data_IF_217681150580
#
_entry.id   IF_217681150580
#
_cell.length_a   1.000
_cell.length_b   1.000
_cell.length_c   1.000
_cell.angle_alpha   90.00
_cell.angle_beta   90.00
_cell.angle_gamma   90.00
#
_symmetry.space_group_name_H-M   'P 1'
#
loop_
_entity.id
_entity.type
_entity.pdbx_description
1 polymer ?
#
# COMPACT_ATOMS: atom_id res chain seq x y z
N UNK A 1 -6.12 -14.34 -9.62
CA UNK A 1 -4.93 -13.68 -11.02
C UNK A 1 -5.68 -12.06 -11.01
N UNK A 2 -5.08 -11.18 -11.02
CA UNK A 2 -5.10 -9.89 -11.55
C UNK A 2 -5.83 -9.40 -12.94
N UNK A 3 -6.81 -8.45 -13.52
CA UNK A 3 -7.45 -8.02 -14.13
C UNK A 3 -6.47 -7.89 -15.42
N UNK A 4 -6.04 -8.02 -16.56
CA UNK A 4 -4.81 -7.83 -17.25
C UNK A 4 -5.92 -6.40 -18.16
N UNK A 5 -4.83 -5.25 -18.53
CA UNK A 5 -5.33 -4.30 -19.38
C UNK A 5 -4.07 -3.84 -20.32
N UNK A 6 -4.29 -3.53 -21.39
CA UNK A 6 -3.34 -3.11 -22.08
C UNK A 6 -2.76 -1.24 -22.02
N UNK A 7 -1.34 -0.66 -21.52
CA UNK A 7 -1.31 0.64 -21.65
C UNK A 7 -1.19 0.94 -23.41
N UNK A 8 -2.08 1.77 -23.37
CA UNK A 8 -2.26 3.11 -24.77
C UNK A 8 -1.74 4.44 -24.53
N UNK A 9 -1.25 4.25 -23.71
CA UNK A 9 -0.43 6.18 -23.72
C UNK A 9 0.03 6.56 -22.33
N UNK A 10 1.40 6.58 -22.03
CA UNK A 10 2.00 7.20 -21.21
C UNK A 10 1.80 9.18 -20.73
N UNK A 11 1.11 8.84 -19.63
CA UNK A 11 0.45 10.28 -19.73
C UNK A 11 1.66 11.31 -18.87
N UNK A 12 2.18 10.71 -17.83
CA UNK A 12 3.30 11.92 -17.03
C UNK A 12 3.61 10.69 -15.92
N UNK A 13 5.04 11.49 -16.01
CA UNK A 13 5.69 11.02 -14.12
C UNK A 13 5.06 11.22 -13.48
N UNK A 14 5.11 10.39 -12.14
CA UNK A 14 4.96 10.58 -11.16
C UNK A 14 6.57 11.07 -10.33
N UNK A 15 7.08 11.87 -10.04
CA UNK A 15 8.13 12.12 -9.47
C UNK A 15 8.28 11.79 -7.68
N UNK A 16 7.68 10.60 -7.49
CA UNK A 16 7.58 10.16 -6.10
C UNK A 16 9.24 9.34 -6.23
N UNK A 17 9.89 9.77 -5.09
CA UNK A 17 11.06 8.78 -5.02
C UNK A 17 12.03 8.41 -5.68
N UNK A 18 12.68 6.97 -6.02
CA UNK A 18 13.09 6.13 -6.41
C UNK A 18 12.50 5.46 -8.00
N UNK A 19 11.78 5.35 -7.64
CA UNK A 19 11.40 4.23 -8.28
C UNK A 19 9.96 4.93 -9.62
N UNK A 20 10.02 6.29 -9.97
CA UNK A 20 9.26 6.82 -10.80
C UNK A 20 8.46 6.37 -11.16
N UNK A 21 7.38 5.65 -10.86
CA UNK A 21 6.22 5.69 -11.09
C UNK A 21 5.24 6.68 -12.54
N UNK A 22 4.12 6.15 -13.18
CA UNK A 22 3.65 6.68 -14.15
C UNK A 22 2.49 7.06 -14.27
N UNK A 23 1.22 7.94 -14.86
CA UNK A 23 -0.08 7.75 -15.10
C UNK A 23 0.00 7.46 -16.41
N UNK A 24 -1.00 6.26 -16.46
CA UNK A 24 -1.26 5.63 -17.54
C UNK A 24 -2.43 5.44 -18.06
N UNK A 25 -2.64 5.78 -19.51
CA UNK A 25 -4.00 5.35 -20.18
C UNK A 25 -3.98 3.76 -20.53
N UNK A 26 -5.13 3.50 -20.14
CA UNK A 26 -5.15 1.73 -20.78
C UNK A 26 -6.27 1.65 -21.74
N UNK A 27 -7.00 0.61 -22.54
CA UNK A 27 -7.45 -0.44 -23.64
C UNK A 27 -8.94 -0.22 -23.09
N UNK A 28 -9.03 -0.11 -21.76
CA UNK A 28 -10.79 -0.51 -20.75
C UNK A 28 -11.04 1.15 -20.67
N UNK A 29 -10.59 2.45 -20.93
CA UNK A 29 -10.16 3.81 -21.21
C UNK A 29 -10.07 4.04 -19.39
N UNK A 30 -9.34 3.20 -18.56
CA UNK A 30 -8.81 3.26 -17.58
C UNK A 30 -7.71 3.98 -17.28
N UNK A 31 -7.59 5.13 -16.13
CA UNK A 31 -6.09 5.39 -15.60
C UNK A 31 -5.84 5.19 -14.82
N UNK A 32 -4.23 4.39 -14.47
CA UNK A 32 -3.54 3.96 -13.53
C UNK A 32 -2.35 4.70 -13.06
N UNK A 33 -1.71 4.30 -11.90
CA UNK A 33 -0.44 4.59 -11.66
C UNK A 33 0.06 3.29 -11.96
N UNK A 34 1.40 3.01 -12.68
CA UNK A 34 1.72 2.57 -13.12
C UNK A 34 3.37 2.24 -12.47
N UNK A 35 3.31 1.10 -12.14
CA UNK A 35 4.94 0.65 -11.51
C UNK A 35 5.58 -0.72 -11.79
N UNK A 36 6.23 0.34 -12.66
CA UNK A 36 7.30 -0.28 -13.78
C UNK A 36 7.93 -1.84 -13.35
N UNK A 37 8.48 -2.75 -13.62
CA UNK A 37 8.86 -3.83 -13.46
C UNK A 37 10.83 -3.64 -13.59
N UNK A 38 10.42 -2.91 -14.59
CA UNK A 38 12.38 -1.96 -14.54
C UNK A 38 13.00 -1.35 -13.76
N UNK A 39 11.97 -1.11 -13.07
CA UNK A 39 12.90 0.01 -11.77
C UNK A 39 13.62 -0.89 -10.85
N UNK A 40 14.47 0.13 -10.66
CA UNK A 40 15.76 -0.10 -9.72
C UNK A 40 15.19 -1.39 -8.55
N UNK A 41 14.19 -0.99 -7.95
CA UNK A 41 13.58 -1.90 -6.45
C UNK A 41 13.40 -3.11 -7.29
N UNK A 42 13.12 -3.40 -8.20
CA UNK A 42 12.79 -4.81 -8.97
C UNK A 42 11.64 -5.63 -8.54
N UNK A 43 11.38 -6.65 -8.93
CA UNK A 43 10.10 -7.47 -9.32
C UNK A 43 9.38 -7.23 -7.71
N UNK A 44 10.42 -8.00 -6.80
CA UNK A 44 9.62 -8.31 -5.22
C UNK A 44 8.42 -6.76 -4.65
N UNK A 45 8.93 -5.59 -5.43
CA UNK A 45 8.41 -4.70 -4.47
C UNK A 45 6.87 -4.78 -5.57
N UNK A 46 6.87 -4.87 -6.44
CA UNK A 46 5.40 -5.28 -7.18
C UNK A 46 4.75 -6.47 -6.35
N UNK A 47 5.60 -7.35 -6.20
CA UNK A 47 5.10 -8.66 -5.64
C UNK A 47 4.27 -8.57 -4.36
N UNK A 48 4.94 -7.77 -3.13
CA UNK A 48 4.75 -7.38 -2.15
C UNK A 48 3.51 -6.18 -2.62
N UNK A 49 3.70 -5.30 -3.18
CA UNK A 49 1.96 -4.20 -3.34
C UNK A 49 0.94 -5.46 -3.79
N UNK A 50 1.32 -6.15 -4.83
CA UNK A 50 0.17 -6.95 -4.78
C UNK A 50 -0.24 -8.30 -3.63
N UNK A 51 0.12 -8.75 -2.92
CA UNK A 51 -0.07 -9.73 -2.01
C UNK A 51 -0.25 -8.66 -1.07
N UNK A 52 0.19 -7.35 -0.45
CA UNK A 52 -0.67 -6.77 0.59
C UNK A 52 -1.85 -5.83 0.16
N UNK A 53 -1.65 -5.63 -0.97
CA UNK A 53 -2.94 -5.05 -1.26
C UNK A 53 -4.09 -5.27 -1.52
N UNK A 54 -3.95 -6.42 -1.90
CA UNK A 54 -5.00 -7.73 -2.05
C UNK A 54 -5.62 -8.21 -1.09
N UNK A 55 -4.56 -8.30 0.07
CA UNK A 55 -4.98 -9.00 1.41
C UNK A 55 -5.59 -7.69 2.30
N UNK A 56 -5.13 -5.98 1.91
CA UNK A 56 -5.96 -5.24 2.35
C UNK A 56 -7.70 -5.33 2.10
N UNK A 57 -7.68 -4.98 0.55
CA UNK A 57 -9.16 -5.45 -0.17
C UNK A 57 -9.91 -6.42 0.21
N UNK A 58 -9.43 -7.51 0.55
CA UNK A 58 -10.36 -8.63 1.13
C UNK A 58 -10.67 -8.61 2.35
N UNK A 59 -9.54 -8.01 3.33
CA UNK A 59 -9.83 -7.12 4.62
C UNK A 59 -10.59 -6.50 4.94
N UNK A 60 -11.37 -6.07 4.03
CA UNK A 60 -12.36 -4.65 3.74
C UNK A 60 -11.49 -3.34 4.08
N UNK A 61 -9.84 -3.13 3.68
CA UNK A 61 -9.48 -1.50 3.77
C UNK A 61 -9.59 -1.14 2.47
N UNK A 62 -9.62 0.21 2.12
CA UNK A 62 -9.55 0.51 0.61
C UNK A 62 -8.72 0.18 0.53
N UNK A 63 -7.99 -0.09 -0.56
CA UNK A 63 -6.88 -0.14 -1.98
C UNK A 63 -7.49 0.00 -2.96
N UNK A 64 -7.27 1.25 -4.26
CA UNK A 64 -7.29 1.05 -5.37
C UNK A 64 -6.98 -0.22 -6.10
N UNK A 65 -8.02 -0.54 -7.00
CA UNK A 65 -7.87 -1.81 -7.81
C UNK A 65 -6.34 -1.93 -8.69
N UNK A 66 -5.94 -2.83 -8.44
CA UNK A 66 -4.58 -3.35 -9.00
C UNK A 66 -4.90 -4.25 -9.37
N UNK A 67 -4.33 -4.29 -11.05
CA UNK A 67 -4.41 -4.69 -12.39
C UNK A 67 -2.70 -5.15 -12.79
N UNK A 68 -3.07 -6.73 -13.65
CA UNK A 68 -1.47 -6.33 -14.27
C UNK A 68 -1.74 -5.50 -16.18
N UNK A 69 -0.69 -4.91 -16.19
CA UNK A 69 -1.01 -3.13 -17.12
C UNK A 69 0.24 -4.27 -18.40
N UNK A 70 -0.03 -4.37 -19.47
CA UNK A 70 0.89 -5.04 -20.45
C UNK A 70 1.35 -3.83 -21.09
N UNK A 71 2.71 -3.07 -20.99
CA UNK A 71 3.45 -2.16 -22.25
C UNK A 71 4.44 -2.63 -22.84
N UNK A 72 3.85 -1.64 -24.75
CA UNK A 72 4.75 -1.77 -25.51
C UNK A 72 5.56 -0.92 -25.45
N UNK A 73 7.11 -1.44 -24.86
CA UNK A 73 8.24 -0.39 -25.22
C UNK A 73 8.05 0.93 -26.48
N UNK A 74 7.23 0.64 -27.30
CA UNK A 74 7.22 2.20 -28.67
C UNK A 74 6.64 3.47 -27.85
N UNK A 75 5.71 3.04 -26.77
CA UNK A 75 4.71 4.41 -26.15
C UNK A 75 6.03 5.03 -25.81
N UNK A 76 7.48 4.93 -24.77
CA UNK A 76 8.03 5.46 -24.63
C UNK A 76 9.15 6.39 -25.94
N UNK A 77 8.99 5.46 -26.95
CA UNK A 77 10.22 6.38 -28.06
C UNK A 77 9.44 7.96 -28.10
N UNK A 78 8.19 8.61 -27.55
CA UNK A 78 8.15 9.87 -27.70
C UNK A 78 8.05 10.73 -26.23
N UNK A 79 8.89 9.61 -25.39
CA UNK A 79 9.34 10.72 -23.97
C UNK A 79 10.67 11.67 -23.82
N UNK A 80 10.75 12.53 -23.74
CA UNK A 80 11.98 13.52 -23.77
C UNK A 80 12.67 13.40 -22.33
N UNK A 81 12.17 13.33 -21.52
CA UNK A 81 13.10 12.45 -19.92
C UNK A 81 13.96 11.16 -20.41
N UNK A 82 15.31 11.09 -20.90
CA UNK A 82 16.12 9.97 -20.97
C UNK A 82 15.98 9.02 -19.74
N UNK A 83 15.69 9.35 -18.35
CA UNK A 83 15.57 8.21 -17.54
C UNK A 83 14.33 7.55 -17.76
N UNK A 84 13.12 8.13 -17.90
CA UNK A 84 11.62 7.65 -18.03
C UNK A 84 11.66 6.84 -19.42
N UNK A 85 12.49 7.18 -20.46
CA UNK A 85 12.27 6.57 -21.50
C UNK A 85 13.22 5.57 -21.67
N UNK A 86 14.57 5.37 -20.45
CA UNK A 86 15.00 3.97 -20.50
C UNK A 86 14.23 2.92 -19.70
N UNK A 87 13.50 3.51 -18.29
CA UNK A 87 12.42 3.32 -17.43
C UNK A 87 11.58 2.30 -18.18
N UNK A 88 10.98 3.03 -19.19
CA UNK A 88 9.72 2.40 -20.32
C UNK A 88 10.48 1.25 -21.20
N UNK A 89 11.50 1.46 -22.02
CA UNK A 89 12.16 0.60 -22.69
C UNK A 89 12.56 -0.60 -21.69
N UNK A 90 13.01 -0.52 -20.32
CA UNK A 90 13.71 -1.61 -19.62
C UNK A 90 11.97 -2.56 -19.00
N UNK A 91 10.95 -1.89 -19.08
CA UNK A 91 9.92 -2.22 -18.46
C UNK A 91 8.68 -3.10 -19.68
N UNK A 92 9.33 -2.99 -21.00
CA UNK A 92 8.31 -3.93 -21.81
C UNK A 92 7.93 -5.43 -21.25
N UNK A 93 6.20 -5.50 -21.55
CA UNK A 93 5.85 -6.20 -20.95
C UNK A 93 4.66 -5.95 -19.59
N UNK A 94 4.39 -7.15 -19.07
CA UNK A 94 3.52 -7.41 -18.03
C UNK A 94 4.17 -6.24 -16.47
N UNK A 95 3.34 -5.18 -16.13
CA UNK A 95 3.72 -4.67 -14.77
C UNK A 95 2.35 -4.26 -14.19
N UNK A 96 2.38 -3.62 -13.38
CA UNK A 96 1.75 -3.40 -12.26
C UNK A 96 0.91 -2.21 -12.35
N UNK A 97 -0.24 -1.88 -12.42
CA UNK A 97 -1.18 -0.88 -12.28
C UNK A 97 -2.11 -0.88 -11.40
N UNK A 98 -1.99 0.60 -10.50
CA UNK A 98 -3.39 0.36 -9.55
C UNK A 98 -4.04 2.04 -10.18
N UNK A 99 -5.86 2.02 -10.00
CA UNK A 99 -6.58 2.45 -10.43
C UNK A 99 -5.83 4.17 -9.45
N UNK A 100 -6.13 5.45 -10.67
CA UNK A 100 -5.57 6.46 -10.40
C UNK A 100 -6.47 7.30 -9.73
N UNK A 101 -6.91 7.73 -8.46
CA UNK A 101 -7.94 8.44 -7.76
C UNK A 101 -8.03 9.71 -8.04
N UNK A 102 -8.46 10.10 -8.72
CA UNK A 102 -8.17 12.05 -9.75
C UNK A 102 -9.12 12.12 -8.35
N UNK A 103 -8.46 13.50 -7.97
CA UNK A 103 -8.33 14.77 -6.91
C UNK A 103 -8.22 14.28 -5.36
N UNK A 104 -7.91 12.64 -5.31
CA UNK A 104 -7.43 12.46 -3.97
C UNK A 104 -6.52 13.29 -3.49
N UNK A 105 -6.06 13.71 -1.95
CA UNK A 105 -5.28 14.43 -1.83
C UNK A 105 -4.70 13.28 -0.54
N UNK A 106 -3.40 13.39 -0.19
CA UNK A 106 -2.57 12.84 0.90
C UNK A 106 -3.07 13.38 1.92
N UNK A 107 -3.02 11.85 2.68
CA UNK A 107 -3.83 12.49 4.56
C UNK A 107 -2.69 12.69 5.10
N UNK A 108 -3.27 14.00 5.75
CA UNK A 108 -2.29 14.93 6.79
C UNK A 108 -3.34 14.55 8.07
N UNK A 109 -2.36 14.02 9.08
CA UNK A 109 -2.95 13.65 10.13
C UNK A 109 -3.26 14.99 11.54
N UNK A 110 -2.91 15.86 10.89
CA UNK A 110 -3.23 17.02 11.62
C UNK A 110 -4.85 17.99 10.76
N UNK A 111 -4.78 17.44 9.47
CA UNK A 111 -6.00 18.06 8.95
C UNK A 111 -7.28 17.01 9.21
N UNK A 112 -6.87 15.93 9.23
CA UNK A 112 -8.19 14.69 8.68
C UNK A 112 -7.97 14.56 9.92
N UNK A 113 -9.31 13.75 10.47
CA UNK A 113 -9.65 12.75 11.78
C UNK A 113 -9.88 11.30 11.28
N UNK A 114 -9.25 10.85 12.12
CA UNK A 114 -9.52 8.80 12.07
C UNK A 114 -9.96 8.53 12.98
N UNK A 115 -10.99 7.44 13.18
CA UNK A 115 -11.49 6.76 14.24
C UNK A 115 -10.70 5.69 15.08
N UNK A 116 -10.25 5.62 16.13
CA UNK A 116 -9.34 4.67 17.12
C UNK A 116 -9.23 3.36 16.03
N UNK A 117 -10.63 3.08 16.14
CA UNK A 117 -11.54 1.78 15.17
C UNK A 117 -10.04 1.67 13.70
N UNK A 118 -10.72 2.71 13.28
CA UNK A 118 -10.35 2.22 11.80
C UNK A 118 -8.75 2.12 11.91
N UNK A 119 -7.92 3.80 12.59
CA UNK A 119 -6.69 3.50 12.70
C UNK A 119 -6.02 2.16 12.99
N UNK A 120 -6.81 1.11 13.98
CA UNK A 120 -6.29 0.23 14.46
C UNK A 120 -6.63 -0.52 13.41
N UNK A 121 -7.46 -1.24 12.34
CA UNK A 121 -7.49 -1.69 11.51
C UNK A 121 -6.36 -1.85 10.80
N UNK A 122 -5.77 -0.88 10.21
CA UNK A 122 -4.66 -0.01 9.08
C UNK A 122 -3.34 -0.63 10.30
N UNK A 123 -2.70 -0.02 11.57
CA UNK A 123 -1.70 -0.50 12.20
C UNK A 123 -1.24 -1.96 12.71
N UNK A 124 -2.67 -2.58 12.29
CA UNK A 124 -2.78 -3.93 12.81
C UNK A 124 -1.96 -4.74 11.39
N UNK A 125 -3.18 -4.34 10.44
CA UNK A 125 -2.72 -4.61 8.87
C UNK A 125 -1.47 -4.30 8.74
N UNK A 126 -1.15 -3.15 8.82
CA UNK A 126 1.03 -2.81 8.56
C UNK A 126 1.68 -3.35 9.45
N UNK A 127 1.23 -4.16 10.65
CA UNK A 127 2.06 -5.02 11.56
C UNK A 127 2.04 -6.51 10.89
N UNK A 128 1.09 -6.79 10.52
CA UNK A 128 0.90 -7.80 9.74
C UNK A 128 1.80 -8.21 8.51
N UNK A 129 1.70 -6.90 7.29
CA UNK A 129 2.62 -7.54 6.35
C UNK A 129 4.05 -6.45 6.91
N UNK A 130 4.25 -6.51 7.97
CA UNK A 130 5.64 -5.71 8.28
C UNK A 130 6.18 -4.09 7.45
N UNK A 131 4.74 -3.56 6.88
CA UNK A 131 4.99 -1.89 6.48
C UNK A 131 5.87 -1.22 7.44
N UNK A 132 6.99 -0.30 7.20
CA UNK A 132 7.61 0.18 8.25
C UNK A 132 7.77 1.61 7.79
N UNK A 133 7.10 1.77 6.41
CA UNK A 133 7.40 2.87 5.66
C UNK A 133 6.33 4.21 5.88
N UNK A 134 5.27 3.53 6.40
CA UNK A 134 3.72 4.32 7.02
C UNK A 134 4.02 4.96 7.98
N UNK A 135 4.61 6.17 7.56
CA UNK A 135 5.02 7.05 9.03
C UNK A 135 4.60 8.44 8.55
N UNK A 136 4.85 9.43 9.04
CA UNK A 136 4.19 10.70 9.12
C UNK A 136 4.76 11.68 8.20
N UNK A 137 6.07 11.18 7.65
CA UNK A 137 6.63 11.69 6.36
C UNK A 137 6.52 11.24 5.64
N UNK A 138 6.24 10.06 5.30
CA UNK A 138 5.62 9.08 3.89
C UNK A 138 4.53 8.34 4.30
N UNK A 139 3.10 9.04 4.37
CA UNK A 139 1.87 8.52 4.47
C UNK A 139 1.44 7.46 4.22
N UNK A 140 1.81 7.49 2.72
CA UNK A 140 1.56 6.35 1.48
C UNK A 140 -0.22 6.42 2.11
N UNK A 141 -0.87 7.34 2.55
CA UNK A 141 -2.35 7.33 2.60
C UNK A 141 -2.81 8.34 1.63
N UNK A 142 -4.10 7.92 1.47
CA UNK A 142 -4.72 9.36 0.33
C UNK A 142 -6.80 9.63 1.29
N UNK A 143 -7.26 10.80 0.91
CA UNK A 143 -8.42 10.85 1.21
C UNK A 143 -8.61 11.48 0.02
N UNK A 144 -9.68 9.97 -0.15
CA UNK A 144 -10.72 9.89 -1.67
C UNK A 144 -12.09 10.08 -1.57
N UNK A 145 -13.05 11.03 -1.49
CA UNK A 145 -14.57 11.33 -1.93
C UNK A 145 -14.88 10.96 0.10
N UNK A 146 -13.71 11.49 0.88
CA UNK A 146 -13.59 11.64 2.16
C UNK A 146 -13.49 10.53 3.09
N UNK A 147 -12.88 9.49 2.39
CA UNK A 147 -12.72 8.26 2.95
C UNK A 147 -11.07 7.63 2.74
N UNK A 148 -10.72 7.19 3.71
CA UNK A 148 -9.22 7.16 3.46
C UNK A 148 -8.76 5.82 2.56
N UNK A 149 -7.71 6.24 2.18
CA UNK A 149 -7.39 4.86 0.82
C UNK A 149 -5.58 4.39 1.56
N UNK A 150 -5.65 3.25 1.19
CA UNK A 150 -3.88 3.02 1.35
C UNK A 150 -3.64 2.39 0.00
N UNK A 151 -2.15 3.05 -0.04
CA UNK A 151 -1.91 3.05 -1.50
C UNK A 151 -0.12 2.76 -0.69
N UNK A 152 0.80 2.03 -1.55
CA UNK A 152 2.37 1.43 -1.63
C UNK A 152 2.22 1.27 -0.88
N UNK A 153 2.19 -0.15 -0.68
CA UNK A 153 2.68 -1.80 -0.33
C UNK A 153 3.63 -1.83 -0.71
N UNK A 154 4.67 -1.18 -1.17
CA UNK A 154 5.91 -2.24 -1.95
C UNK A 154 7.33 -2.03 -1.49
N UNK A 155 7.33 -1.30 0.21
CA UNK A 155 8.11 -1.71 0.80
C UNK A 155 7.90 -2.45 1.92
N UNK A 156 6.52 -3.47 1.83
CA UNK A 156 6.56 -4.26 3.11
C UNK A 156 6.90 -5.70 2.77
N UNK A 157 6.43 -6.52 3.60
CA UNK A 157 7.26 -7.94 3.08
C UNK A 157 8.54 -8.13 3.56
N UNK A 158 9.65 -7.26 4.05
CA UNK A 158 10.72 -7.31 4.09
C UNK A 158 11.76 -8.28 4.28
N UNK A 159 11.04 -9.02 4.37
CA UNK A 159 11.67 -10.54 5.03
C UNK A 159 11.90 -11.07 3.57
N UNK A 160 11.13 -11.11 2.70
CA UNK A 160 11.34 -12.22 1.36
C UNK A 160 12.63 -12.00 0.38
N UNK A 161 13.27 -10.49 0.72
CA UNK A 161 14.70 -10.12 0.30
C UNK A 161 15.44 -10.91 1.00
N UNK A 162 15.48 -11.72 2.17
CA UNK A 162 16.21 -12.81 3.08
C UNK A 162 14.93 -13.78 3.68
N UNK A 163 14.83 -14.87 2.68
CA UNK A 163 14.06 -15.96 2.68
C UNK A 163 14.81 -16.97 3.99
N UNK A 164 16.41 -17.39 3.89
CA UNK A 164 16.58 -18.49 4.42
C UNK A 164 16.85 -17.62 5.98
N UNK A 165 16.78 -16.20 6.45
CA UNK A 165 16.93 -15.93 7.57
C UNK A 165 15.78 -15.37 8.18
N UNK A 166 14.13 -15.37 7.44
CA UNK A 166 13.11 -15.37 7.86
C UNK A 166 12.32 -16.42 7.99
N UNK A 167 12.71 -17.91 7.51
CA UNK A 167 12.44 -19.45 7.66
C UNK A 167 13.47 -19.73 9.02
N UNK A 168 14.57 -19.55 9.07
CA UNK A 168 15.59 -19.76 10.59
C UNK A 168 15.08 -19.24 11.78
N UNK A 169 13.71 -18.05 11.59
CA UNK A 169 13.80 -16.95 12.63
C UNK A 169 15.06 -16.82 13.48
N UNK A 170 16.23 -16.76 12.98
CA UNK A 170 17.47 -16.42 13.74
C UNK A 170 18.47 -15.12 13.86
N UNK A 171 17.61 -14.37 12.73
CA UNK A 171 18.44 -12.97 12.60
C UNK A 171 18.14 -11.83 13.63
N UNK A 172 18.59 -11.13 13.42
CA UNK A 172 18.21 -9.06 14.15
C UNK A 172 17.16 -9.06 13.40
N UNK A 173 17.19 -8.78 11.55
CA UNK A 173 15.81 -9.22 11.14
C UNK A 173 14.90 -9.64 11.33
N UNK A 174 15.09 -11.00 11.39
CA UNK A 174 14.14 -11.88 12.14
C UNK A 174 13.36 -11.72 13.33
N UNK A 175 14.57 -10.95 14.14
CA UNK A 175 13.47 -10.55 15.31
C UNK A 175 13.20 -9.18 15.50
N UNK A 176 12.96 -8.33 14.67
CA UNK A 176 12.21 -7.18 14.17
C UNK A 176 11.16 -7.16 13.31
N UNK A 177 11.39 -7.98 12.38
CA UNK A 177 10.53 -7.97 11.21
C UNK A 177 10.04 -9.95 10.71
N UNK A 178 10.70 -10.44 11.29
CA UNK A 178 10.39 -12.27 11.22
C UNK A 178 9.36 -12.08 11.74
N UNK A 179 8.71 -13.37 11.43
CA UNK A 179 7.50 -13.99 12.42
C UNK A 179 6.90 -13.96 13.55
N UNK A 180 7.53 -13.79 14.62
CA UNK A 180 7.25 -13.19 15.86
C UNK A 180 8.10 -12.12 16.52
N UNK A 181 8.69 -11.59 15.86
CA UNK A 181 9.03 -9.84 15.87
C UNK A 181 8.27 -8.91 16.78
N UNK A 182 8.38 -7.82 17.43
CA UNK A 182 7.74 -6.87 17.63
C UNK A 182 7.59 -5.92 16.53
N UNK A 183 6.53 -5.42 16.50
CA UNK A 183 6.22 -3.73 15.37
C UNK A 183 6.28 -2.93 15.75
N UNK A 184 7.31 -2.19 15.91
CA UNK A 184 7.19 -0.51 16.44
C UNK A 184 6.79 0.66 15.32
N UNK A 185 5.05 0.93 15.56
CA UNK A 185 4.34 1.79 15.25
C UNK A 185 4.50 3.12 16.39
N UNK A 186 5.87 3.22 16.80
CA UNK A 186 5.48 4.84 17.39
C UNK A 186 5.95 6.09 16.36
N UNK A 187 6.10 6.11 14.65
CA UNK A 187 6.41 6.45 14.08
C UNK A 187 5.36 6.24 12.91
N UNK A 188 4.23 5.82 13.23
CA UNK A 188 3.12 5.69 12.50
C UNK A 188 2.60 6.78 12.18
N UNK A 189 1.93 7.14 10.84
CA UNK A 189 1.37 8.29 10.58
C UNK A 189 -0.05 8.01 11.74
N UNK A 190 -0.49 6.96 11.99
CA UNK A 190 -1.86 6.89 12.73
C UNK A 190 -1.71 6.75 13.96
N UNK A 191 -0.62 6.78 14.29
CA UNK A 191 -0.19 6.38 15.73
C UNK A 191 -0.91 7.85 16.50
N UNK A 192 -1.00 8.76 16.26
CA UNK A 192 -1.42 9.54 17.28
C UNK A 192 -3.16 9.58 17.32
N UNK A 193 -4.21 8.75 16.43
CA UNK A 193 -5.39 8.56 16.50
C UNK A 193 -5.81 7.92 17.75
N UNK A 194 -4.87 6.79 18.77
CA UNK A 194 -5.11 6.05 19.83
C UNK A 194 -5.76 4.80 19.01
N UNK A 195 -4.99 4.14 17.97
CA UNK A 195 -5.36 2.71 17.48
C UNK A 195 -5.82 1.89 17.98
N UNK A 196 -7.15 1.14 17.80
CA UNK A 196 -7.73 0.05 18.81
C UNK A 196 -6.93 -1.00 18.11
N UNK A 197 -6.05 -1.73 18.75
CA UNK A 197 -5.77 -2.86 18.39
C UNK A 197 -6.08 -4.29 18.72
N UNK A 198 -6.65 -4.19 19.67
CA UNK A 198 -7.68 -5.33 20.01
C UNK A 198 -8.90 -5.75 19.51
N UNK A 199 -9.34 -4.42 19.09
CA UNK A 199 -10.74 -5.04 18.32
C UNK A 199 -10.31 -4.94 17.06
N UNK A 200 -9.39 -4.38 16.58
CA UNK A 200 -8.53 -4.78 15.40
C UNK A 200 -8.69 -6.52 15.22
N UNK A 201 -7.78 -6.63 15.99
CA UNK A 201 -7.24 -8.16 16.25
C UNK A 201 -8.48 -9.01 16.39
N UNK A 202 -9.70 -8.84 16.96
CA UNK A 202 -10.90 -9.63 17.11
C UNK A 202 -11.01 -9.70 15.53
N UNK A 203 -11.78 -8.55 14.70
CA UNK A 203 -12.30 -8.53 13.53
C UNK A 203 -11.48 -9.02 12.92
N UNK A 204 -10.60 -8.77 12.28
CA UNK A 204 -8.92 -9.02 11.01
C UNK A 204 -8.51 -10.51 11.15
N UNK A 205 -7.77 -11.02 12.74
CA UNK A 205 -7.30 -11.89 13.00
C UNK A 205 -8.08 -13.55 12.47
N UNK A 206 -9.08 -13.93 12.86
CA UNK A 206 -10.03 -14.88 12.62
C UNK A 206 -10.23 -14.89 10.94
N UNK A 207 -10.18 -13.74 10.00
CA UNK A 207 -10.10 -13.60 8.37
C UNK A 207 -8.89 -13.94 7.13
N UNK A 208 -7.63 -13.90 8.10
CA UNK A 208 -6.76 -14.25 7.72
C UNK A 208 -6.05 -15.80 7.86
N UNK A 209 -7.26 -16.77 6.80
CA UNK A 209 -7.12 -17.64 7.01
C UNK A 209 -6.59 -18.40 5.72
N UNK A 210 -5.85 -19.67 5.78
CA UNK A 210 -4.53 -20.23 4.91
C UNK A 210 -4.97 -19.82 3.27
N UNK A 211 -6.79 -20.10 3.24
CA UNK A 211 -7.30 -19.93 1.94
C UNK A 211 -7.49 -18.46 1.09
N UNK A 212 -7.52 -17.32 2.33
CA UNK A 212 -7.44 -16.21 1.70
C UNK A 212 -5.58 -15.74 1.66
N UNK A 213 -4.56 -15.96 1.86
CA UNK A 213 -3.40 -15.84 1.64
C UNK A 213 -3.19 -16.26 0.60
N UNK A 214 -3.93 -18.18 0.20
CA UNK A 214 -3.39 -18.36 -0.87
C UNK A 214 -3.77 -17.42 -2.21
N UNK A 215 -5.44 -16.92 -2.02
CA UNK A 215 -5.65 -16.37 -3.33
C UNK A 215 -5.15 -15.17 -3.47
N UNK A 216 -4.48 -14.54 -2.35
CA UNK A 216 -3.12 -13.21 -2.42
C UNK A 216 -2.62 -13.19 -2.78
N UNK A 217 -1.40 -14.69 -2.71
CA UNK A 217 -0.30 -14.92 -3.27
C UNK A 217 -0.70 -15.77 -5.10
N UNK A 218 -1.80 -16.08 -5.34
CA UNK A 218 -2.23 -16.22 -6.42
C UNK A 218 -2.24 -15.33 -7.86
N UNK A 219 -2.60 -13.99 -6.85
CA UNK A 219 -3.21 -12.50 -7.40
C UNK A 219 -1.33 -12.34 -8.61
N UNK A 220 -0.61 -13.31 -7.72
CA UNK A 220 0.73 -12.85 -8.39
C UNK A 220 1.49 -13.59 -9.82
N UNK A 221 1.64 -12.83 -10.66
CA UNK A 221 1.76 -13.14 -12.22
C UNK A 221 3.11 -14.13 -11.80
N UNK A 222 3.22 -15.50 -12.55
CA UNK A 222 4.55 -16.35 -12.64
C UNK A 222 5.56 -15.63 -13.04
N UNK A 223 5.60 -14.61 -14.16
CA UNK A 223 6.91 -13.99 -14.48
C UNK A 223 7.81 -13.68 -12.79
N UNK A 224 6.66 -13.12 -12.31
CA UNK A 224 7.35 -12.61 -11.22
C UNK A 224 7.83 -13.01 -9.88
N UNK A 225 7.44 -14.45 -10.06
CA UNK A 225 8.13 -14.81 -9.00
C UNK A 225 9.04 -16.08 -9.57
N UNK A 226 9.23 -16.55 -11.15
CA UNK A 226 10.01 -17.42 -11.82
C UNK A 226 11.18 -17.14 -11.57
N UNK A 227 12.55 -17.65 -10.93
CA UNK A 227 13.95 -17.78 -10.66
C UNK A 227 14.29 -17.09 -9.54
N UNK A 228 13.50 -17.16 -8.82
CA UNK A 228 13.47 -16.95 -6.78
C UNK A 228 14.33 -17.39 -6.43
N UNK A 229 15.45 -17.40 -6.11
CA UNK A 229 16.31 -18.04 -5.32
C UNK A 229 16.18 -18.65 -4.27
N UNK A 230 16.38 -20.30 -4.05
CA UNK A 230 15.80 -20.84 -2.96
C UNK A 230 14.52 -21.69 -2.89
N UNK A 231 13.68 -21.59 -3.96
CA UNK A 231 12.90 -22.07 -4.77
C UNK A 231 12.96 -23.01 -5.97
N UNK A 232 11.90 -24.13 -6.13
CA UNK A 232 11.87 -24.36 -7.41
C UNK A 232 11.30 -23.84 -8.14
N UNK A 233 10.20 -23.11 -8.39
CA UNK A 233 9.80 -22.52 -8.68
C UNK A 233 8.24 -21.32 -8.12
N UNK A 234 7.41 -20.85 -8.57
CA UNK A 234 6.09 -20.22 -8.45
C UNK A 234 5.37 -20.48 -7.24
N UNK A 235 4.99 -21.96 -7.37
CA UNK A 235 4.26 -22.40 -6.68
C UNK A 235 4.34 -22.56 -5.13
N UNK A 236 5.88 -23.01 -5.19
CA UNK A 236 6.80 -22.98 -3.40
C UNK A 236 6.75 -22.01 -3.00
N UNK A 237 6.78 -20.94 -3.75
CA UNK A 237 7.24 -19.45 -3.54
C UNK A 237 5.81 -19.06 -2.89
N UNK A 238 4.43 -18.94 -3.40
CA UNK A 238 3.57 -18.70 -3.18
C UNK A 238 3.66 -19.41 -1.77
N UNK A 239 3.73 -20.35 -1.47
CA UNK A 239 3.11 -21.25 -0.58
C UNK A 239 4.27 -20.69 0.57
N UNK A 240 5.30 -19.82 0.52
CA UNK A 240 5.96 -19.83 1.58
C UNK A 240 5.96 -18.57 1.77
N UNK A 241 4.92 -17.43 1.14
CA UNK A 241 4.42 -16.38 1.08
C UNK A 241 2.93 -16.57 2.42
N UNK A 242 2.18 -17.45 1.94
CA UNK A 242 1.45 -18.07 2.83
C UNK A 242 1.35 -18.52 3.82
N UNK A 243 2.82 -19.58 4.43
CA UNK A 243 3.18 -19.71 5.54
C UNK A 243 3.95 -18.90 6.54
N UNK A 244 4.05 -17.76 6.18
CA UNK A 244 4.99 -16.52 6.60
C UNK A 244 3.92 -15.66 7.42
N UNK A 245 3.09 -15.09 6.21
CA UNK A 245 2.21 -14.31 6.66
C UNK A 245 0.95 -15.30 7.77
N UNK A 246 0.48 -16.74 7.56
CA UNK A 246 -0.15 -17.15 8.48
C UNK A 246 0.54 -17.40 9.96
N UNK A 247 1.90 -17.48 10.11
CA UNK A 247 2.37 -17.85 11.25
C UNK A 247 2.45 -16.26 12.08
N UNK A 248 2.16 -15.53 11.46
CA UNK A 248 2.38 -13.85 12.31
C UNK A 248 0.71 -13.48 12.30
N UNK A 249 0.04 -13.98 12.09
CA UNK A 249 -1.26 -13.40 12.54
C UNK A 249 -1.61 -13.48 14.38
N UNK A 250 -0.73 -15.20 14.53
CA UNK A 250 -1.57 -15.26 16.50
C UNK A 250 -0.65 -14.38 17.07
N UNK A 251 -1.23 -13.80 18.30
CA UNK A 251 -0.94 -12.54 19.33
C UNK A 251 -0.40 -11.55 18.41
N UNK A 252 -0.33 -10.96 17.39
CA UNK A 252 0.44 -10.11 16.52
C UNK A 252 -0.19 -8.96 17.55
N UNK A 253 -1.67 -8.53 17.56
CA UNK A 253 -1.45 -6.81 18.64
C UNK A 253 -0.77 -6.49 19.90
N UNK A 254 -0.57 -7.80 20.27
CA UNK A 254 0.59 -7.78 21.92
C UNK A 254 1.79 -7.34 21.24
N UNK A 255 2.34 -7.45 20.13
CA UNK A 255 3.82 -7.48 19.87
C UNK A 255 3.60 -6.12 19.43
N UNK A 256 2.95 -5.35 19.00
CA UNK A 256 2.47 -3.93 18.96
C UNK A 256 2.78 -2.84 19.67
N UNK A 257 3.95 -1.95 19.30
CA UNK A 257 3.95 -0.91 20.25
C UNK A 257 3.79 0.46 19.89
N UNK A 258 2.58 1.49 20.14
CA UNK A 258 2.18 2.09 19.84
C UNK A 258 3.25 3.69 20.23
N UNK A 259 3.24 4.60 20.13
CA UNK A 259 4.08 5.87 20.70
C UNK A 259 3.37 6.41 21.39
N UNK A 260 3.53 7.29 22.10
CA UNK A 260 2.75 8.80 22.81
C UNK A 260 1.83 9.03 21.97
N UNK A 261 0.65 9.35 22.09
CA UNK A 261 -0.17 9.62 21.73
C UNK A 261 -0.29 11.30 21.56
N UNK A 262 -0.60 11.89 20.52
CA UNK A 262 -0.42 13.36 20.12
C UNK A 262 -2.22 13.75 20.34
N UNK A 263 -2.35 15.08 21.54
CA UNK A 263 -3.31 15.85 21.66
C UNK A 263 -4.37 15.93 20.79
N UNK A 264 -5.86 15.24 20.88
CA UNK A 264 -6.55 15.48 20.15
C UNK A 264 -6.93 17.09 19.90
N UNK A 265 -6.88 17.15 18.71
CA UNK A 265 -7.87 18.51 18.04
C UNK A 265 -8.83 17.88 16.98
N UNK A 266 -10.06 18.43 16.70
CA UNK A 266 -10.57 18.82 16.00
C UNK A 266 -10.29 18.86 14.48
N UNK A 267 -11.20 17.84 13.19
CA UNK A 267 -10.55 17.96 12.22
C UNK A 267 -10.65 19.15 11.71
N UNK A 268 -9.96 20.04 10.64
CA UNK A 268 -9.52 20.67 9.92
C UNK A 268 -9.32 20.60 8.13
N UNK A 269 -9.80 19.63 8.19
CA UNK A 269 -10.10 19.05 6.13
C UNK A 269 -11.31 20.32 5.76
N UNK A 270 -10.76 20.88 5.02
CA UNK A 270 -11.92 22.16 3.94
C UNK A 270 -13.26 20.98 3.58
N UNK A 271 -14.40 21.93 4.02
CA UNK A 271 -15.93 21.56 4.22
C UNK A 271 -16.01 20.64 3.07
N UNK A 272 -15.55 21.03 1.74
CA UNK A 272 -16.17 20.42 0.16
C UNK A 272 -15.77 18.96 0.11
N UNK A 273 -14.96 18.59 1.06
CA UNK A 273 -14.25 17.50 0.76
C UNK A 273 -15.05 16.61 1.90
N UNK A 274 -15.24 17.17 3.06
CA UNK A 274 -15.98 16.23 4.14
C UNK A 274 -17.59 16.40 4.37
N UNK A 275 -17.96 16.83 3.28
CA UNK A 275 -19.44 16.78 3.00
C UNK A 275 -20.05 17.88 3.88
N UNK A 276 -18.94 18.28 4.77
CA UNK A 276 -19.66 19.94 5.52
C UNK A 276 -19.86 21.05 5.08
N UNK A 277 -21.41 21.40 4.82
CA UNK A 277 -21.47 23.18 4.10
C UNK A 277 -20.50 23.74 5.18
N UNK A 278 -19.26 24.55 5.00
CA UNK A 278 -18.87 26.18 5.20
C UNK A 278 -19.77 26.49 6.42
N UNK A 279 -19.42 26.81 7.51
CA UNK A 279 -20.44 27.68 8.00
C UNK A 279 -20.54 28.98 7.37
N UNK A 280 -21.93 29.27 7.32
CA UNK A 280 -22.49 30.59 6.15
C UNK A 280 -21.76 31.59 7.21
N UNK A 281 -20.94 32.63 6.83
CA UNK A 281 -20.89 33.45 7.34
C UNK A 281 -21.79 34.96 7.33
N UNK A 282 -22.36 34.66 8.67
CA UNK A 282 -23.15 35.82 8.87
C UNK A 282 -22.82 37.05 7.91
N UNK A 283 -22.51 37.52 7.36
CA UNK A 283 -22.07 39.12 7.17
C UNK A 283 -22.73 39.78 8.10
N UNK A 284 -21.91 40.88 9.02
CA UNK A 284 -22.28 41.57 9.72
C UNK A 284 -22.77 42.42 9.18
N UNK A 285 -24.50 42.57 9.20
CA UNK A 285 -24.91 43.16 8.71
C UNK A 285 -24.75 44.82 9.10
N UNK A 286 -24.71 45.86 8.14
CA UNK A 286 -24.66 47.29 8.17
C UNK A 286 -25.56 47.61 9.11
N UNK A 287 -25.65 48.18 10.43
CA UNK A 287 -26.67 48.82 11.50
C UNK A 287 -26.36 49.87 11.41
N UNK A 288 -26.56 50.89 11.08
CA UNK A 288 -26.33 52.46 10.36
C UNK A 288 -26.14 53.22 11.99
N UNK A 289 -25.22 54.55 11.68
CA UNK A 289 -25.97 56.15 11.63
C UNK A 289 -24.86 56.71 11.29
#
# INVERSE_FOLDING_TARGET
>A
MLREVTATRYVTPLREGGSLPGIVEADDLGTYVMKFTGAGQGRKTLVAEVIAGRLAQLLGLRVPELVGIRLDPVIGLSEPDEEVQDLLKASGGLNLGMDFLPGALGLDPLAFAVSAAEAGRVVWFDALVGNVDRSWRNPNLLVWHGEMWLIDHGATLVWHHNWPSAQAGSSRSSRSFGVSGPYDASDHVLAPFGPDLASAAEDLAPRVTGELLAECAAAVPDEWLTDEPGFAGPDELRDAYVRTLSARVSGLHERITIGEPSRDGPSRAPGWLTGATPPVRRGEGSAQR
#
